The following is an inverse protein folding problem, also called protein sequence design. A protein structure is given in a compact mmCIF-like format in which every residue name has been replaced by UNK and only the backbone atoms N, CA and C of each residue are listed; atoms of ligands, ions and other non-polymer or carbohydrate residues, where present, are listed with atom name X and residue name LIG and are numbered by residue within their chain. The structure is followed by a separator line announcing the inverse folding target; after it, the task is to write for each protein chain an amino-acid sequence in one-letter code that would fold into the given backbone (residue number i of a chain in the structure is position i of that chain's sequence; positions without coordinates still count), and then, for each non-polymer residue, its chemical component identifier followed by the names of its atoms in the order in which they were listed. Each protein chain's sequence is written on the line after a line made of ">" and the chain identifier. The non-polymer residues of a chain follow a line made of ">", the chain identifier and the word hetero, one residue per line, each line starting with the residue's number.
data_IF_923759384076
#
_entry.id   IF_923759384076
#
_cell.length_a   1.000
_cell.length_b   1.000
_cell.length_c   1.000
_cell.angle_alpha   90.00
_cell.angle_beta   90.00
_cell.angle_gamma   90.00
#
_symmetry.space_group_name_H-M   'P 1'
#
loop_
_entity.id
_entity.type
_entity.pdbx_description
1 polymer ?
#
# COMPACT_ATOMS: atom_id res chain seq x y z
N UNK A 1 3.61 -0.59 12.21
CA UNK A 1 2.14 -0.84 13.13
C UNK A 1 2.46 -1.84 14.22
N UNK A 2 3.05 -3.02 14.32
CA UNK A 2 2.89 -3.75 15.28
C UNK A 2 3.83 -2.91 16.49
N UNK A 3 4.70 -2.12 16.22
CA UNK A 3 5.43 -1.51 17.22
C UNK A 3 4.23 -0.46 18.60
N UNK A 4 3.55 0.28 17.26
CA UNK A 4 2.88 0.95 17.70
C UNK A 4 1.67 0.39 18.46
N UNK A 5 1.77 -0.94 18.35
CA UNK A 5 0.87 -1.62 19.30
C UNK A 5 1.81 -2.24 20.51
N UNK A 6 2.66 -2.53 20.56
CA UNK A 6 3.67 -3.01 21.52
C UNK A 6 3.44 -1.37 22.51
N UNK A 7 3.53 -0.40 21.71
CA UNK A 7 4.02 0.62 22.73
C UNK A 7 2.65 1.79 23.13
N UNK A 8 1.90 1.20 22.47
CA UNK A 8 0.20 1.71 23.24
C UNK A 8 0.29 0.81 24.31
N UNK A 9 0.52 -0.04 24.41
CA UNK A 9 0.57 -1.18 25.60
C UNK A 9 1.42 -1.04 26.65
N UNK A 10 2.44 0.03 26.39
CA UNK A 10 3.03 0.15 27.45
C UNK A 10 2.10 1.24 28.40
N UNK A 11 1.64 2.55 27.87
CA UNK A 11 0.30 2.87 28.82
C UNK A 11 -0.56 2.08 29.55
N UNK A 12 -0.31 1.03 29.03
CA UNK A 12 -1.35 -0.03 29.89
C UNK A 12 -0.77 0.37 31.68
N UNK A 13 -1.54 0.57 32.39
CA UNK A 13 -1.34 0.58 34.00
C UNK A 13 -0.98 -0.55 34.75
N UNK A 14 0.62 -0.86 35.17
CA UNK A 14 0.47 -1.87 35.81
C UNK A 14 -0.31 -1.86 37.08
N UNK A 15 -0.47 -3.36 37.36
CA UNK A 15 -1.19 -2.97 39.00
C UNK A 15 -0.13 -3.31 40.41
N UNK A 16 -0.78 -2.21 40.61
CA UNK A 16 -0.07 -2.03 42.23
C UNK A 16 -0.07 -3.29 42.84
N UNK A 17 1.13 -3.65 43.36
CA UNK A 17 1.16 -4.55 43.89
C UNK A 17 0.92 -4.76 45.52
N UNK A 18 -0.57 -5.55 45.87
CA UNK A 18 -1.91 -5.93 46.40
C UNK A 18 -1.43 -6.46 47.52
N UNK A 19 -0.41 -7.27 47.55
CA UNK A 19 0.67 -7.66 48.42
C UNK A 19 1.52 -7.15 50.09
N UNK A 20 1.54 -5.83 49.08
CA UNK A 20 2.19 -4.82 49.95
C UNK A 20 1.51 -4.46 51.21
N UNK A 21 1.77 -4.90 52.59
CA UNK A 21 1.30 -4.35 54.15
C UNK A 21 1.47 -2.98 53.94
N UNK A 22 2.69 -1.92 53.68
CA UNK A 22 2.41 -0.93 53.66
C UNK A 22 1.37 0.03 52.60
N UNK A 23 1.69 -0.63 51.19
CA UNK A 23 0.21 -0.15 50.66
C UNK A 23 -0.55 -0.50 51.10
N UNK A 24 -1.72 -1.75 51.61
CA UNK A 24 -2.59 -1.79 52.47
C UNK A 24 -3.12 -1.03 53.80
N UNK A 25 -2.12 -0.57 54.20
CA UNK A 25 -2.03 -0.07 55.60
C UNK A 25 -2.17 1.93 55.29
N UNK A 26 -1.61 2.45 54.18
CA UNK A 26 -1.84 3.73 53.42
C UNK A 26 -3.39 3.77 52.81
N UNK A 27 -3.87 3.04 52.24
CA UNK A 27 -5.27 2.82 51.61
C UNK A 27 -6.59 3.02 52.71
N UNK A 28 -6.07 2.30 53.64
CA UNK A 28 -6.81 1.88 55.05
C UNK A 28 -7.02 3.41 55.76
N UNK A 29 -5.66 3.85 55.73
CA UNK A 29 -5.43 5.34 56.62
C UNK A 29 -6.27 6.36 55.82
N UNK A 30 -6.61 6.57 54.70
CA UNK A 30 -6.79 7.57 53.45
C UNK A 30 -8.17 7.08 52.96
N UNK A 31 -9.40 6.26 53.37
CA UNK A 31 -10.01 5.80 52.70
C UNK A 31 -10.87 6.31 52.26
N UNK A 32 -10.73 6.93 50.64
CA UNK A 32 -11.27 7.93 50.10
C UNK A 32 -11.67 7.30 48.45
N UNK A 33 -12.56 6.87 47.98
CA UNK A 33 -13.31 6.55 46.70
C UNK A 33 -12.12 6.93 45.36
N UNK A 34 -11.43 8.37 45.57
CA UNK A 34 -10.61 8.81 44.88
C UNK A 34 -9.12 7.82 44.78
N UNK A 35 -8.59 6.84 45.95
CA UNK A 35 -7.26 6.86 46.02
C UNK A 35 -7.94 5.10 46.02
N UNK A 36 -8.87 4.53 46.05
CA UNK A 36 -8.97 3.29 45.74
C UNK A 36 -9.10 3.00 43.93
N UNK A 37 -10.04 4.10 43.75
CA UNK A 37 -9.98 4.04 41.93
C UNK A 37 -8.82 3.74 41.33
N UNK A 38 -7.78 4.95 42.28
CA UNK A 38 -6.76 5.51 41.40
C UNK A 38 -5.87 3.87 41.84
N UNK A 39 -5.68 3.03 42.79
CA UNK A 39 -5.21 2.10 42.93
C UNK A 39 -5.37 0.56 42.48
N UNK A 40 -7.06 0.95 42.04
CA UNK A 40 -7.67 -0.08 40.82
C UNK A 40 -7.17 -0.05 39.55
N UNK A 41 -7.11 1.24 39.41
CA UNK A 41 -6.76 1.16 38.39
C UNK A 41 -5.47 1.12 37.70
N UNK A 42 -4.08 0.54 38.51
CA UNK A 42 -2.74 0.97 38.61
C UNK A 42 -2.31 2.41 38.20
N UNK A 43 -1.15 2.22 38.28
CA UNK A 43 0.50 3.44 38.37
C UNK A 43 0.99 3.22 36.89
N UNK A 44 1.25 4.50 36.36
CA UNK A 44 2.31 4.57 35.28
C UNK A 44 3.76 5.45 35.86
N UNK A 45 4.41 5.05 35.94
CA UNK A 45 5.12 5.68 36.33
C UNK A 45 5.44 7.10 35.63
N UNK A 46 6.03 8.25 35.84
CA UNK A 46 5.67 9.87 34.95
C UNK A 46 6.32 9.54 33.74
N UNK A 47 7.90 9.11 34.27
CA UNK A 47 9.14 9.18 33.27
C UNK A 47 8.52 7.79 32.15
N UNK A 48 8.42 6.70 32.53
CA UNK A 48 7.71 5.93 31.68
C UNK A 48 6.46 6.25 30.82
N UNK A 49 6.03 7.17 31.14
CA UNK A 49 4.68 7.50 30.29
C UNK A 49 5.03 8.44 29.41
N UNK A 50 6.50 9.61 29.86
CA UNK A 50 6.58 10.37 29.00
C UNK A 50 7.80 9.77 28.03
N UNK A 51 8.38 8.47 28.11
CA UNK A 51 8.83 7.83 27.66
C UNK A 51 8.34 7.12 26.51
N UNK A 52 7.24 6.65 26.85
CA UNK A 52 6.32 5.91 26.01
C UNK A 52 5.87 7.03 24.96
N UNK A 53 4.97 7.71 25.13
CA UNK A 53 4.40 9.14 24.79
C UNK A 53 5.45 9.69 23.46
N UNK A 54 7.05 9.44 23.80
CA UNK A 54 8.11 10.05 23.00
C UNK A 54 8.14 8.92 22.00
N UNK A 55 8.32 7.84 22.74
CA UNK A 55 8.65 7.09 21.31
C UNK A 55 7.57 6.79 20.11
N UNK A 56 5.79 6.79 20.66
CA UNK A 56 4.40 6.75 20.00
C UNK A 56 4.74 7.91 19.12
N UNK A 57 5.32 9.41 19.36
CA UNK A 57 5.53 10.05 18.52
C UNK A 57 6.57 10.18 17.57
N UNK A 58 7.62 9.37 17.65
CA UNK A 58 8.64 9.03 16.89
C UNK A 58 8.33 7.72 16.07
N UNK A 59 7.43 6.98 16.10
CA UNK A 59 6.63 5.89 15.40
C UNK A 59 5.52 6.95 14.38
N UNK A 60 4.78 7.76 14.69
CA UNK A 60 3.81 8.50 13.76
C UNK A 60 4.67 9.25 12.94
N UNK A 61 5.83 10.10 13.38
CA UNK A 61 6.68 10.87 12.85
C UNK A 61 7.21 9.99 11.49
N UNK A 62 7.78 8.84 11.98
CA UNK A 62 8.08 7.75 10.48
C UNK A 62 7.56 7.43 9.58
N UNK A 63 6.18 7.10 10.63
CA UNK A 63 4.93 6.62 9.61
C UNK A 63 4.52 7.58 8.48
N UNK A 64 4.61 8.77 9.02
CA UNK A 64 4.15 10.03 8.13
C UNK A 64 5.26 9.99 7.06
N UNK A 65 6.18 9.64 7.17
CA UNK A 65 8.30 9.65 6.46
C UNK A 65 7.84 8.57 5.26
N UNK A 66 7.37 7.06 5.85
CA UNK A 66 7.00 6.27 5.07
C UNK A 66 5.53 6.60 4.09
N UNK A 67 4.86 6.93 4.57
CA UNK A 67 3.63 7.90 4.02
C UNK A 67 4.14 8.63 2.45
N UNK A 68 4.92 9.41 2.54
CA UNK A 68 5.62 10.23 2.14
C UNK A 68 6.43 10.03 0.89
N UNK A 69 7.20 9.30 1.56
CA UNK A 69 8.32 8.40 -0.03
C UNK A 69 7.46 6.90 -0.54
N UNK A 70 6.08 6.69 0.26
CA UNK A 70 5.22 5.57 -1.15
C UNK A 70 4.45 6.40 -2.18
N UNK A 71 4.26 8.10 -1.45
CA UNK A 71 3.48 8.91 -2.34
C UNK A 71 4.70 9.43 -3.78
N UNK A 72 5.57 9.61 -3.38
CA UNK A 72 6.88 9.79 -4.53
C UNK A 72 7.00 8.94 -5.51
N UNK A 73 7.26 8.02 -4.78
CA UNK A 73 7.42 6.36 -5.91
C UNK A 73 6.09 6.66 -6.73
N UNK A 74 4.89 6.46 -6.02
CA UNK A 74 3.71 6.47 -7.08
C UNK A 74 3.83 7.74 -8.16
N UNK A 75 4.24 8.94 -7.29
CA UNK A 75 4.10 9.84 -8.62
C UNK A 75 5.20 9.59 -10.07
N UNK A 76 6.16 8.93 -9.66
CA UNK A 76 7.12 8.73 -10.18
C UNK A 76 6.84 7.05 -11.18
N UNK A 77 6.01 6.13 -10.44
CA UNK A 77 5.23 5.42 -11.47
C UNK A 77 4.17 5.71 -12.86
N UNK A 78 4.15 7.01 -12.19
CA UNK A 78 2.66 7.09 -13.02
C UNK A 78 3.45 8.36 -13.88
N UNK A 79 4.61 9.06 -14.07
CA UNK A 79 5.13 9.18 -15.13
C UNK A 79 5.70 8.53 -16.03
N UNK A 80 6.55 6.92 -14.90
CA UNK A 80 6.74 6.13 -16.31
C UNK A 80 5.70 5.33 -16.88
N UNK A 81 4.70 5.41 -16.36
CA UNK A 81 3.20 4.90 -17.15
C UNK A 81 2.87 5.69 -18.31
N UNK A 82 3.22 6.81 -18.18
CA UNK A 82 2.71 8.12 -19.20
C UNK A 82 3.68 7.81 -20.23
N UNK A 83 4.86 7.69 -20.18
CA UNK A 83 5.89 7.45 -20.92
C UNK A 83 5.69 6.51 -21.87
N UNK A 84 5.78 5.08 -21.50
CA UNK A 84 5.05 3.84 -21.90
C UNK A 84 3.87 4.21 -22.40
N UNK A 85 2.84 4.62 -22.44
CA UNK A 85 2.05 5.00 -23.35
C UNK A 85 2.26 6.11 -24.40
N UNK A 86 3.19 7.35 -24.41
CA UNK A 86 3.58 7.68 -25.28
C UNK A 86 4.32 6.82 -26.60
N UNK A 87 5.09 5.80 -25.94
CA UNK A 87 5.72 4.98 -27.16
C UNK A 87 4.70 4.06 -27.76
N UNK A 88 3.72 3.43 -26.94
CA UNK A 88 2.94 2.94 -27.46
C UNK A 88 1.73 3.43 -28.42
N UNK A 89 1.56 4.67 -28.28
CA UNK A 89 0.32 5.42 -29.36
C UNK A 89 1.84 5.83 -30.45
N UNK A 90 2.99 5.75 -30.54
CA UNK A 90 3.84 6.03 -31.46
C UNK A 90 3.82 5.11 -32.56
N UNK A 91 3.93 3.90 -31.57
CA UNK A 91 4.34 2.36 -32.34
C UNK A 91 3.19 2.09 -32.60
N UNK A 92 1.84 2.46 -32.74
CA UNK A 92 0.39 1.98 -33.08
C UNK A 92 0.14 3.59 -34.63
N UNK A 93 0.85 4.37 -34.29
CA UNK A 93 0.85 5.52 -35.97
C UNK A 93 2.00 5.09 -36.57
N UNK A 94 2.64 4.39 -36.75
CA UNK A 94 3.53 4.07 -37.51
C UNK A 94 2.60 2.56 -38.50
N UNK A 95 1.76 1.44 -37.40
CA UNK A 95 0.97 0.89 -37.89
C UNK A 95 0.04 0.98 -39.05
N UNK A 96 -0.25 2.07 -38.89
CA UNK A 96 -1.83 2.59 -39.71
C UNK A 96 -0.77 3.20 -40.90
N UNK A 97 -1.12 2.53 -42.29
CA UNK A 97 0.02 3.12 -43.08
C UNK A 97 -1.79 4.67 -43.48
N UNK A 98 -1.17 5.28 -43.57
CA UNK A 98 -2.24 6.45 -43.84
C UNK A 98 -3.14 6.05 -45.07
N UNK A 99 -3.84 5.94 -44.76
CA UNK A 99 -5.19 6.21 -45.78
C UNK A 99 -5.46 7.51 -45.81
N UNK A 100 -4.90 8.29 -46.54
CA UNK A 100 -5.91 9.39 -47.47
C UNK A 100 -5.37 9.07 -49.08
N UNK A 101 -7.30 9.95 -49.58
CA UNK A 101 -7.29 8.94 -50.63
C UNK A 101 -6.80 9.59 -52.22
N UNK A 102 -7.22 8.85 -53.26
CA UNK A 102 -6.82 9.34 -54.53
C UNK A 102 -5.91 9.70 -55.31
N UNK A 103 -5.82 8.98 -56.46
CA UNK A 103 -5.49 9.27 -57.79
C UNK A 103 -5.55 7.96 -58.33
N UNK A 104 -6.95 8.16 -58.85
CA UNK A 104 -7.51 7.75 -60.18
C UNK A 104 -6.66 7.55 -61.28
N UNK A 105 -7.63 6.36 -62.18
CA UNK A 105 -6.68 6.28 -63.31
C UNK A 105 -5.67 5.95 -63.65
N UNK A 106 -5.41 4.40 -63.91
CA UNK A 106 -5.54 4.05 -65.72
C UNK A 106 -5.00 2.60 -65.61
N UNK A 107 -5.86 1.53 -65.68
CA UNK A 107 -5.67 0.44 -66.98
C UNK A 107 -5.13 -0.86 -66.57
N UNK A 108 -5.50 -1.78 -66.43
CA UNK A 108 -5.75 -3.53 -67.39
C UNK A 108 -4.24 -3.96 -66.82
N UNK A 109 -4.79 -5.17 -66.75
CA UNK A 109 -3.79 -6.46 -67.20
C UNK A 109 -3.64 -7.39 -65.63
N UNK A 110 -5.10 -8.20 -65.16
CA UNK A 110 -5.01 -9.71 -65.68
C UNK A 110 -4.19 -10.34 -64.79
N UNK A 111 -5.06 -11.43 -63.56
CA UNK A 111 -5.17 -12.83 -64.15
C UNK A 111 -4.15 -13.26 -63.41
N UNK A 112 -3.76 -13.57 -62.46
CA UNK A 112 -2.93 -15.76 -61.73
C UNK A 112 -3.64 -15.66 -60.47
N UNK A 113 -4.38 -17.01 -60.16
CA UNK A 113 -4.74 -17.54 -58.79
C UNK A 113 -3.92 -18.21 -58.38
N UNK A 114 -3.22 -18.24 -57.00
CA UNK A 114 -2.70 -19.52 -56.18
C UNK A 114 -2.80 -19.01 -55.03
N UNK A 115 -3.35 -20.31 -54.16
CA UNK A 115 -3.33 -20.86 -52.75
C UNK A 115 -1.40 -20.53 -52.35
N UNK A 116 -1.68 -19.90 -50.90
CA UNK A 116 -1.09 -20.15 -50.24
C UNK A 116 -1.55 -20.31 -48.70
N UNK A 117 -2.19 -21.33 -48.39
CA UNK A 117 -2.12 -21.45 -46.81
C UNK A 117 -0.49 -21.58 -45.98
N UNK A 118 -0.68 -20.62 -44.81
CA UNK A 118 0.76 -20.93 -44.34
C UNK A 118 1.55 -20.20 -43.88
N UNK A 119 1.70 -19.19 -42.71
CA UNK A 119 2.42 -19.03 -41.87
C UNK A 119 2.19 -18.81 -40.82
N UNK A 120 1.74 -20.35 -39.55
CA UNK A 120 1.55 -19.27 -37.78
C UNK A 120 3.20 -19.05 -37.75
N UNK A 121 3.40 -17.57 -37.94
CA UNK A 121 4.49 -17.23 -37.36
C UNK A 121 4.40 -16.88 -35.86
N UNK A 122 4.91 -18.09 -35.25
CA UNK A 122 6.05 -17.98 -34.03
C UNK A 122 5.71 -17.46 -32.72
N UNK A 123 4.96 -18.26 -31.64
CA UNK A 123 4.88 -17.65 -30.41
C UNK A 123 6.65 -17.85 -29.74
N UNK A 124 6.29 -16.15 -29.79
CA UNK A 124 7.27 -15.52 -29.38
C UNK A 124 7.02 -15.30 -27.91
N UNK A 125 8.10 -16.28 -26.92
CA UNK A 125 7.49 -16.39 -25.67
C UNK A 125 7.87 -15.02 -24.61
N UNK A 126 7.85 -13.73 -25.47
CA UNK A 126 8.47 -12.42 -25.01
C UNK A 126 7.11 -11.51 -25.27
N UNK A 127 6.51 -11.08 -24.07
CA UNK A 127 5.09 -10.54 -24.19
C UNK A 127 4.75 -9.21 -25.14
N UNK A 128 4.27 -8.72 -25.76
CA UNK A 128 4.20 -7.49 -27.09
C UNK A 128 4.14 -6.69 -25.73
N UNK A 129 4.72 -5.57 -26.74
CA UNK A 129 4.62 -4.41 -26.09
C UNK A 129 3.04 -3.74 -25.22
N UNK A 130 2.14 -4.01 -26.40
CA UNK A 130 1.00 -3.66 -25.16
C UNK A 130 0.67 -4.54 -24.00
N UNK A 131 1.12 -5.66 -23.71
CA UNK A 131 1.08 -6.68 -22.94
C UNK A 131 1.60 -6.46 -21.66
N UNK A 132 2.89 -5.38 -22.15
CA UNK A 132 3.96 -5.03 -20.83
C UNK A 132 3.12 -3.54 -20.82
N UNK A 133 2.71 -2.61 -21.44
CA UNK A 133 1.33 -1.70 -21.07
C UNK A 133 0.80 -1.80 -19.95
N UNK A 134 -0.19 -3.01 -20.49
CA UNK A 134 -1.39 -3.34 -19.91
C UNK A 134 -1.35 -3.78 -18.59
N UNK A 135 -0.29 -4.51 -18.51
CA UNK A 135 0.75 -5.06 -17.04
C UNK A 135 0.70 -4.02 -16.22
N UNK A 136 1.72 -3.11 -16.25
CA UNK A 136 2.16 -1.97 -15.67
C UNK A 136 0.97 -0.95 -15.75
N UNK A 137 -0.31 -0.71 -16.34
CA UNK A 137 -1.26 -0.51 -15.73
C UNK A 137 -1.99 -1.17 -14.88
N UNK A 138 -2.42 -1.99 -15.22
CA UNK A 138 -3.03 -2.94 -13.45
C UNK A 138 -2.26 -2.81 -12.05
N UNK A 139 -0.62 -3.27 -12.35
CA UNK A 139 -0.11 -2.56 -11.50
C UNK A 139 -0.14 -1.02 -10.40
N UNK A 140 -0.03 -0.68 -11.31
CA UNK A 140 -0.37 1.09 -11.26
C UNK A 140 -1.31 1.10 -10.18
N UNK A 141 -2.65 0.28 -10.78
CA UNK A 141 -4.01 0.70 -10.16
C UNK A 141 -4.25 0.23 -9.05
N UNK A 142 -3.34 -1.03 -8.62
CA UNK A 142 -3.58 -1.95 -7.91
C UNK A 142 -2.37 -1.45 -6.52
N UNK A 143 -1.45 -0.88 -6.82
CA UNK A 143 -0.48 -0.24 -6.19
C UNK A 143 -1.25 1.09 -5.36
N UNK A 144 -1.85 2.35 -6.33
CA UNK A 144 -2.07 3.20 -6.25
C UNK A 144 -3.71 3.23 -5.00
N UNK A 145 -4.47 2.24 -5.07
CA UNK A 145 -5.64 1.47 -4.19
C UNK A 145 -4.95 1.09 -2.52
N UNK A 146 -3.84 0.07 -3.16
CA UNK A 146 -3.39 0.28 -1.56
C UNK A 146 -2.49 1.25 -0.71
N UNK A 147 -1.78 2.28 -1.78
CA UNK A 147 -1.26 3.45 -1.21
C UNK A 147 -2.77 4.41 0.01
N UNK A 148 -3.88 4.41 -1.40
CA UNK A 148 -4.93 5.12 -0.75
C UNK A 148 -5.35 4.32 0.42
N UNK A 149 -5.28 3.49 0.82
CA UNK A 149 -6.19 2.69 1.86
C UNK A 149 -5.19 3.36 3.24
N UNK A 150 -3.61 2.98 2.49
CA UNK A 150 -2.75 3.06 3.52
C UNK A 150 -2.57 4.47 4.05
N UNK A 151 -2.49 5.37 3.63
CA UNK A 151 -2.91 7.15 3.59
C UNK A 151 -3.70 7.46 4.34
N UNK A 152 -5.16 7.22 4.07
CA UNK A 152 -6.39 7.02 4.75
C UNK A 152 -6.34 6.22 6.39
N UNK A 153 -5.81 5.37 6.72
CA UNK A 153 -5.25 4.71 8.27
C UNK A 153 -4.03 4.98 8.55
N UNK A 154 -2.99 5.89 8.36
CA UNK A 154 -2.08 6.28 8.47
C UNK A 154 -2.55 8.28 9.31
N UNK A 155 -3.51 8.52 8.50
CA UNK A 155 -4.08 10.02 8.65
C UNK A 155 -5.35 9.36 10.20
N UNK A 156 -5.78 8.49 9.93
CA UNK A 156 -6.64 8.11 11.27
C UNK A 156 -6.03 7.59 12.29
N UNK A 157 -4.83 7.21 12.26
CA UNK A 157 -4.08 6.78 13.67
C UNK A 157 -4.08 8.48 14.46
N UNK A 158 -4.64 8.26 15.19
CA UNK A 158 -4.59 8.76 16.68
C UNK A 158 -4.70 8.60 17.77
N UNK A 159 -4.13 9.09 19.08
CA UNK A 159 -4.05 9.10 20.25
C UNK A 159 -5.14 8.45 21.09
N UNK A 160 -6.58 8.82 20.38
CA UNK A 160 -8.19 8.30 20.84
C UNK A 160 -8.33 7.24 20.17
N UNK A 161 -7.66 6.41 19.46
CA UNK A 161 -7.94 5.41 19.13
C UNK A 161 -7.92 4.09 20.23
N UNK A 162 -9.28 2.96 20.58
CA UNK A 162 -9.21 1.52 21.06
C UNK A 162 -7.54 1.07 20.58
N UNK A 163 -7.50 0.37 21.73
CA UNK A 163 -6.34 -1.19 20.98
C UNK A 163 -6.78 -1.92 20.28
N UNK A 164 -8.45 -2.00 19.85
CA UNK A 164 -8.96 -3.18 19.03
C UNK A 164 -9.56 -2.31 17.70
N UNK A 165 -9.41 -1.17 17.40
CA UNK A 165 -9.52 -0.34 15.96
C UNK A 165 -8.17 -0.50 15.92
N UNK A 166 -6.56 -0.14 16.41
CA UNK A 166 -5.76 -0.41 16.18
C UNK A 166 -5.06 -2.39 15.45
N UNK A 167 -5.98 -2.51 15.99
CA UNK A 167 -5.41 -3.94 15.68
C UNK A 167 -5.93 -4.35 14.22
N UNK A 168 -7.57 -3.83 14.10
CA UNK A 168 -7.97 -4.09 13.17
C UNK A 168 -7.22 -2.92 12.07
N UNK A 169 -6.89 -1.88 11.90
CA UNK A 169 -6.07 -1.45 11.26
C UNK A 169 -4.79 -2.22 10.86
N UNK A 170 -3.77 -3.29 12.31
CA UNK A 170 -3.17 -3.73 11.72
C UNK A 170 -3.03 -5.33 10.52
N UNK A 171 -4.58 -5.41 10.75
CA UNK A 171 -5.05 -6.39 9.93
C UNK A 171 -4.75 -6.21 8.67
N UNK A 172 -5.75 -5.08 8.78
CA UNK A 172 -5.90 -4.52 6.97
C UNK A 172 -5.08 -3.94 6.43
N UNK A 173 -4.13 -3.72 7.16
CA UNK A 173 -2.68 -3.34 6.37
C UNK A 173 -1.46 -4.66 6.42
N UNK A 174 -1.74 -5.66 6.55
CA UNK A 174 -0.95 -6.61 6.77
C UNK A 174 -2.03 -7.42 5.69
N UNK A 175 -3.11 -7.20 5.29
CA UNK A 175 -3.93 -8.22 4.16
C UNK A 175 -3.67 -7.82 2.48
N UNK A 176 -3.13 -6.44 2.42
CA UNK A 176 -3.12 -5.71 1.36
C UNK A 176 -4.11 -5.83 -0.05
N UNK A 177 -5.51 -5.60 0.45
CA UNK A 177 -6.25 -6.48 -0.29
C UNK A 177 -6.37 -5.44 -1.26
N UNK A 178 -5.58 -5.05 -1.79
CA UNK A 178 -5.84 -4.24 -3.28
C UNK A 178 -4.52 -5.09 -4.15
N UNK A 179 -3.94 -5.67 -3.59
CA UNK A 179 -2.91 -6.57 -3.95
C UNK A 179 -2.97 -7.62 -4.32
N UNK A 180 -3.45 -8.22 -5.77
CA UNK A 180 -3.52 -9.39 -5.81
C UNK A 180 -1.97 -10.02 -6.71
N UNK A 181 -1.41 -11.01 -5.33
CA UNK A 181 -0.27 -11.59 -5.75
C UNK A 181 0.25 -12.69 -7.13
N UNK A 182 -0.87 -13.16 -7.40
CA UNK A 182 -0.84 -13.54 -8.94
C UNK A 182 -0.63 -12.88 -10.20
N UNK A 183 -1.38 -11.92 -9.91
CA UNK A 183 -0.56 -10.72 -10.84
C UNK A 183 0.61 -10.64 -10.86
N UNK A 184 1.02 -9.59 -9.76
CA UNK A 184 2.24 -9.80 -9.19
C UNK A 184 3.50 -11.10 -9.69
N UNK A 185 3.20 -12.20 -9.57
CA UNK A 185 3.90 -12.94 -9.79
C UNK A 185 3.57 -13.08 -11.62
N UNK A 186 2.43 -13.11 -12.17
CA UNK A 186 2.81 -12.81 -14.08
C UNK A 186 3.68 -11.70 -14.26
N UNK A 187 3.79 -10.34 -13.32
CA UNK A 187 4.73 -9.89 -13.70
C UNK A 187 6.14 -9.47 -13.77
N UNK A 188 6.51 -10.67 -12.73
CA UNK A 188 7.99 -11.35 -12.60
C UNK A 188 8.09 -12.01 -13.69
N UNK A 189 6.87 -12.87 -14.39
CA UNK A 189 7.16 -13.20 -15.61
C UNK A 189 8.36 -12.47 -16.65
N UNK A 190 7.99 -11.23 -16.96
CA UNK A 190 7.95 -10.10 -17.72
C UNK A 190 9.50 -9.83 -17.39
N UNK A 191 9.85 -10.28 -16.32
CA UNK A 191 11.21 -9.55 -16.28
C UNK A 191 12.69 -10.53 -16.40
N UNK A 192 13.44 -10.37 -17.22
CA UNK A 192 14.16 -10.97 -18.00
C UNK A 192 15.49 -12.10 -16.59
#
# INVERSE_FOLDING_TARGET
>A
MKRQLQEAELLRRPALDGSSILLKNIIKANETERLTSYFNAGCIHANDGSQSLTKLRTCVLGLHGLVNTAKTILIELEGHLEDVLKVLEAANEYLLPSQDEDIDDKLMGEVISADKEGTASSDSGRPDLTEYATMMGIIYSMIKQDFVMQEKIATALNLKLSSGELETYCTMWSLRPFIDDEIMHQAWSFIP
#
